data_IF_334637218027
#
_entry.id   IF_334637218027
#
_cell.length_a   1.000
_cell.length_b   1.000
_cell.length_c   1.000
_cell.angle_alpha   90.00
_cell.angle_beta   90.00
_cell.angle_gamma   90.00
#
_symmetry.space_group_name_H-M   'P 1'
#
loop_
_entity.id
_entity.type
_entity.pdbx_description
1 polymer ?
#
# COMPACT_ATOMS: atom_id res chain seq x y z
N UNK A 1 -86.84 29.20 -16.06
CA UNK A 1 -85.91 27.84 -15.68
C UNK A 1 -84.59 27.83 -15.92
N UNK A 2 -83.94 28.01 -14.72
CA UNK A 2 -82.15 27.58 -15.01
C UNK A 2 -81.81 26.66 -14.74
N UNK A 3 -80.60 26.57 -15.80
CA UNK A 3 -79.89 25.64 -16.30
C UNK A 3 -78.57 25.81 -15.30
N UNK A 4 -78.45 25.06 -14.17
CA UNK A 4 -77.20 24.77 -13.45
C UNK A 4 -76.36 24.00 -13.81
N UNK A 5 -75.41 24.71 -14.43
CA UNK A 5 -74.17 23.28 -14.96
C UNK A 5 -73.16 23.22 -13.58
N UNK A 6 -73.22 22.32 -13.36
CA UNK A 6 -72.12 21.59 -12.34
C UNK A 6 -70.54 21.66 -13.36
N UNK A 7 -69.61 22.42 -12.44
CA UNK A 7 -68.44 22.39 -12.34
C UNK A 7 -67.63 21.00 -11.95
N UNK A 8 -67.02 19.97 -12.50
CA UNK A 8 -66.54 19.36 -12.05
C UNK A 8 -65.09 19.36 -11.90
N UNK A 9 -64.62 19.66 -10.86
CA UNK A 9 -63.12 20.30 -11.11
C UNK A 9 -62.44 18.77 -10.71
N UNK A 10 -61.17 19.02 -11.79
CA UNK A 10 -60.45 17.83 -11.86
C UNK A 10 -59.03 18.13 -11.76
N UNK A 11 -59.14 17.52 -10.51
CA UNK A 11 -57.61 17.47 -9.98
C UNK A 11 -56.66 17.12 -10.24
N UNK A 12 -55.35 17.68 -11.20
CA UNK A 12 -54.35 16.59 -11.50
C UNK A 12 -53.77 15.76 -10.18
N UNK A 13 -53.83 14.46 -10.27
CA UNK A 13 -52.84 13.66 -9.46
C UNK A 13 -51.74 13.57 -9.90
N UNK A 14 -50.86 14.69 -9.23
CA UNK A 14 -48.75 14.88 -9.54
C UNK A 14 -48.23 13.46 -8.86
N UNK A 15 -48.18 12.81 -9.39
CA UNK A 15 -47.27 11.30 -9.11
C UNK A 15 -46.08 11.83 -9.15
N UNK A 16 -45.28 12.11 -8.33
CA UNK A 16 -44.37 12.27 -7.88
C UNK A 16 -43.64 11.04 -7.66
N UNK A 17 -43.08 10.69 -8.82
CA UNK A 17 -41.97 9.30 -9.24
C UNK A 17 -40.66 10.08 -8.42
N UNK A 18 -40.46 9.33 -6.94
CA UNK A 18 -39.20 9.47 -6.01
C UNK A 18 -38.57 8.45 -6.67
N UNK A 19 -37.48 8.79 -7.35
CA UNK A 19 -36.42 7.71 -8.17
C UNK A 19 -35.81 8.04 -7.02
N UNK A 20 -36.11 7.05 -6.65
CA UNK A 20 -34.53 6.36 -5.53
C UNK A 20 -33.61 5.77 -6.29
N UNK A 21 -32.47 6.83 -6.40
CA UNK A 21 -31.06 6.68 -6.95
C UNK A 21 -30.35 5.92 -5.99
N UNK A 22 -30.68 4.46 -6.10
CA UNK A 22 -29.82 3.60 -5.15
C UNK A 22 -28.39 4.42 -5.39
N UNK A 23 -27.66 5.06 -5.11
CA UNK A 23 -26.62 5.20 -4.97
C UNK A 23 -25.51 4.19 -4.02
N UNK A 24 -25.32 2.82 -5.27
CA UNK A 24 -24.68 1.95 -5.08
C UNK A 24 -23.10 2.69 -5.15
N UNK A 25 -22.60 3.02 -3.58
CA UNK A 25 -21.19 3.25 -3.91
C UNK A 25 -20.14 1.58 -4.01
N UNK A 26 -20.49 1.49 -5.34
CA UNK A 26 -19.27 0.23 -6.13
C UNK A 26 -18.14 1.04 -5.35
N UNK A 27 -17.41 0.50 -4.13
CA UNK A 27 -16.33 0.47 -3.56
C UNK A 27 -15.27 0.44 -4.32
N UNK A 28 -14.72 1.87 -5.33
CA UNK A 28 -13.53 1.74 -6.16
C UNK A 28 -12.79 0.66 -5.10
N UNK A 29 -11.82 0.01 -6.19
CA UNK A 29 -10.84 -0.96 -5.48
C UNK A 29 -9.75 0.22 -5.43
N UNK A 30 -9.20 1.00 -6.43
CA UNK A 30 -8.13 2.06 -6.27
C UNK A 30 -8.05 3.05 -5.01
N UNK A 31 -9.85 3.46 -4.29
CA UNK A 31 -9.67 4.04 -3.83
C UNK A 31 -9.75 3.20 -2.30
N UNK A 32 -10.26 2.22 -1.90
CA UNK A 32 -10.14 1.13 -0.78
C UNK A 32 -8.33 1.06 -0.70
N UNK A 33 -8.05 0.95 -2.02
CA UNK A 33 -6.28 0.37 -1.61
C UNK A 33 -5.45 1.49 -1.23
N UNK A 34 -6.13 2.83 -1.91
CA UNK A 34 -5.40 4.11 -1.09
C UNK A 34 -5.48 4.57 0.21
N UNK A 35 -6.63 3.59 0.79
CA UNK A 35 -7.27 4.08 2.11
C UNK A 35 -6.91 2.71 3.05
N UNK A 36 -6.14 1.69 2.39
CA UNK A 36 -5.44 1.26 3.37
C UNK A 36 -3.91 1.22 3.94
N UNK A 37 -3.50 2.66 2.66
CA UNK A 37 -2.25 2.40 3.58
C UNK A 37 -2.59 3.61 4.37
N UNK A 38 -3.29 4.65 4.07
CA UNK A 38 -3.39 5.64 5.47
C UNK A 38 -3.74 4.95 6.61
N UNK A 39 -2.41 5.74 7.55
CA UNK A 39 -2.24 5.58 8.89
C UNK A 39 -2.73 6.94 9.65
N UNK A 40 -3.60 7.46 10.92
CA UNK A 40 -3.41 8.46 11.62
C UNK A 40 -2.40 8.63 12.15
N UNK A 41 -1.38 10.16 11.86
CA UNK A 41 -0.18 10.07 12.86
C UNK A 41 0.36 9.94 13.71
N UNK A 42 -1.17 9.76 14.76
CA UNK A 42 -1.21 8.96 16.37
C UNK A 42 -1.58 7.87 16.64
N UNK A 43 -1.56 7.22 14.95
CA UNK A 43 -1.69 5.65 15.57
C UNK A 43 -0.52 4.43 14.84
N UNK A 44 0.24 5.80 14.06
CA UNK A 44 1.23 5.14 13.33
C UNK A 44 2.17 5.96 11.91
N UNK A 45 2.61 5.24 11.07
CA UNK A 45 2.87 5.79 9.74
C UNK A 45 2.76 5.05 8.62
N UNK A 46 2.48 5.46 7.02
CA UNK A 46 2.98 4.94 6.32
C UNK A 46 3.87 5.73 5.31
N UNK A 47 4.69 4.81 4.66
CA UNK A 47 5.69 5.62 4.07
C UNK A 47 6.24 4.67 2.29
N UNK A 48 5.81 5.23 1.49
CA UNK A 48 5.94 4.59 0.20
C UNK A 48 6.83 5.17 -0.62
N UNK A 49 7.59 4.21 -1.74
CA UNK A 49 8.46 4.46 -2.70
C UNK A 49 7.34 3.84 -4.04
N UNK A 50 7.28 4.66 -4.60
CA UNK A 50 6.52 4.26 -6.29
C UNK A 50 7.59 4.25 -7.72
N UNK A 51 7.65 3.32 -7.90
CA UNK A 51 8.81 3.11 -9.01
C UNK A 51 8.60 3.37 -10.45
N UNK A 52 8.93 4.56 -11.14
CA UNK A 52 8.80 5.16 -12.70
C UNK A 52 8.45 3.37 -13.33
N UNK A 53 7.29 3.89 -14.12
CA UNK A 53 7.24 2.98 -15.14
C UNK A 53 7.29 0.98 -14.71
N UNK A 54 6.88 1.53 -13.36
CA UNK A 54 6.09 -0.13 -12.65
C UNK A 54 7.75 -0.74 -12.39
N UNK A 55 8.53 -0.33 -12.69
CA UNK A 55 10.18 -0.66 -12.70
C UNK A 55 11.32 -0.65 -11.34
N UNK A 56 11.46 -1.81 -10.64
CA UNK A 56 12.52 -1.14 -9.81
C UNK A 56 13.87 -1.48 -10.53
N UNK A 57 14.71 -0.43 -10.80
CA UNK A 57 16.21 -0.32 -11.03
C UNK A 57 16.87 -0.36 -10.33
N UNK A 58 18.22 -1.08 -10.37
CA UNK A 58 19.38 -1.13 -9.19
C UNK A 58 20.78 -0.34 -10.08
N UNK A 59 20.65 0.73 -9.21
CA UNK A 59 22.04 1.86 -9.01
C UNK A 59 23.39 1.11 -9.56
N UNK A 60 24.20 1.34 -10.81
CA UNK A 60 25.38 0.99 -10.72
C UNK A 60 26.58 1.63 -9.95
N UNK A 61 27.29 0.78 -9.41
CA UNK A 61 28.23 1.39 -8.85
C UNK A 61 29.83 0.98 -9.12
N UNK A 62 30.66 2.00 -9.76
CA UNK A 62 32.17 1.27 -9.80
C UNK A 62 32.91 0.81 -8.89
N UNK A 63 33.35 0.47 -8.73
CA UNK A 63 34.26 -0.51 -7.65
C UNK A 63 35.92 0.38 -8.32
N UNK A 64 36.67 0.56 -7.02
CA UNK A 64 37.87 1.37 -7.38
C UNK A 64 39.02 -0.15 -8.24
N UNK A 65 38.45 -1.38 -8.62
CA UNK A 65 38.95 -2.17 -9.08
C UNK A 65 38.79 -2.48 -10.58
N UNK A 66 37.89 -2.18 -10.86
CA UNK A 66 37.28 -1.43 -11.76
C UNK A 66 35.89 -2.54 -11.90
N UNK A 67 35.36 -3.38 -11.22
CA UNK A 67 34.21 -3.81 -11.23
C UNK A 67 33.02 -3.02 -10.84
N UNK A 68 31.80 -3.87 -11.29
CA UNK A 68 30.54 -3.07 -11.30
C UNK A 68 30.03 -3.81 -10.16
N UNK A 69 29.42 -3.05 -8.68
CA UNK A 69 28.59 -3.51 -8.04
C UNK A 69 27.00 -3.01 -8.22
N UNK A 70 26.11 -3.56 -8.41
CA UNK A 70 24.90 -2.78 -8.24
C UNK A 70 24.41 -2.79 -6.70
N UNK A 71 23.92 -1.43 -6.80
CA UNK A 71 23.01 -1.20 -5.10
C UNK A 71 21.65 -1.51 -5.61
N UNK A 72 21.47 -2.82 -4.61
CA UNK A 72 19.87 -2.97 -4.55
C UNK A 72 18.99 -2.39 -3.17
N UNK A 73 19.57 -1.72 -2.47
CA UNK A 73 18.96 -1.02 -1.59
C UNK A 73 17.84 -0.64 -1.77
N UNK A 74 16.93 -0.76 -1.18
CA UNK A 74 15.72 0.71 -1.33
C UNK A 74 15.84 0.99 0.27
N UNK A 75 15.66 2.57 0.69
CA UNK A 75 15.87 3.28 1.32
C UNK A 75 14.31 4.39 2.24
N UNK A 76 13.79 3.67 3.17
CA UNK A 76 13.03 4.27 3.10
C UNK A 76 12.73 5.12 4.83
N UNK A 77 11.96 5.62 5.08
CA UNK A 77 12.21 6.32 6.64
C UNK A 77 10.78 6.42 7.00
N UNK A 78 10.68 6.44 8.49
CA UNK A 78 9.22 6.72 9.23
C UNK A 78 9.99 6.91 10.89
N UNK A 79 9.02 7.43 11.17
CA UNK A 79 8.66 7.47 12.93
C UNK A 79 7.45 7.07 13.53
N UNK A 80 8.04 6.61 14.96
CA UNK A 80 6.80 6.01 15.61
C UNK A 80 6.30 7.25 16.61
N UNK A 81 5.33 7.46 16.44
CA UNK A 81 4.12 8.88 17.11
C UNK A 81 4.78 8.45 18.42
N UNK A 82 4.87 7.31 19.40
CA UNK A 82 5.24 7.27 20.46
C UNK A 82 6.02 5.93 20.78
N UNK A 83 6.98 6.39 21.42
CA UNK A 83 8.20 5.06 21.64
C UNK A 83 7.62 4.20 22.71
N UNK A 84 6.40 4.19 23.55
CA UNK A 84 6.19 3.78 24.58
C UNK A 84 5.05 2.43 24.22
N UNK A 85 4.56 2.66 23.17
CA UNK A 85 3.58 2.04 22.11
C UNK A 85 3.98 0.64 21.23
N UNK A 86 3.58 -0.46 21.21
CA UNK A 86 3.68 -1.42 20.25
C UNK A 86 3.26 -1.20 18.79
N UNK A 87 3.63 -1.88 17.79
CA UNK A 87 3.35 -1.42 16.43
C UNK A 87 3.76 -2.92 16.02
N UNK A 88 2.56 -3.23 14.63
CA UNK A 88 2.95 -4.28 13.70
C UNK A 88 3.39 -3.28 12.54
N UNK A 89 4.96 -4.21 11.71
CA UNK A 89 5.60 -3.42 11.08
C UNK A 89 4.88 -4.23 9.80
N UNK A 90 4.65 -3.60 8.85
CA UNK A 90 4.09 -4.35 7.49
C UNK A 90 4.34 -4.42 6.58
N UNK A 91 5.61 -4.89 5.66
CA UNK A 91 6.08 -4.30 4.33
C UNK A 91 4.55 -4.88 3.14
N UNK A 92 4.88 -4.02 2.74
CA UNK A 92 2.90 -4.30 1.41
C UNK A 92 4.21 -3.81 0.28
N UNK A 93 3.41 -4.54 -1.00
CA UNK A 93 4.63 -4.48 -2.49
C UNK A 93 3.22 -4.25 -3.37
N UNK A 94 3.00 -3.42 -3.93
CA UNK A 94 2.24 -3.43 -5.21
C UNK A 94 2.90 -3.88 -6.10
N UNK A 95 2.28 -4.86 -7.25
CA UNK A 95 2.99 -5.34 -8.18
C UNK A 95 1.74 -5.79 -9.49
N UNK A 96 2.29 -5.28 -10.86
CA UNK A 96 1.23 -6.10 -12.03
C UNK A 96 1.63 -7.66 -11.48
N UNK A 97 0.07 -8.08 -12.25
CA UNK A 97 0.32 -9.73 -12.52
C UNK A 97 1.55 -10.31 -13.57
N UNK A 98 1.83 -9.49 -14.35
CA UNK A 98 2.78 -9.86 -15.70
C UNK A 98 4.09 -9.43 -14.83
N UNK A 99 4.33 -9.50 -13.16
CA UNK A 99 5.51 -9.76 -12.66
C UNK A 99 6.59 -10.85 -13.26
N UNK A 100 7.60 -10.43 -13.78
CA UNK A 100 8.25 -12.27 -14.69
C UNK A 100 8.94 -13.15 -13.64
N UNK A 101 8.94 -12.71 -12.07
CA UNK A 101 9.01 -13.41 -10.72
C UNK A 101 7.84 -14.22 -10.01
N UNK A 102 8.32 -15.46 -9.43
CA UNK A 102 7.31 -15.80 -8.78
C UNK A 102 7.48 -15.83 -7.26
N UNK A 103 9.13 -15.27 -7.06
CA UNK A 103 9.34 -14.88 -5.74
C UNK A 103 10.53 -13.77 -5.72
N UNK A 104 10.78 -12.92 -4.66
CA UNK A 104 11.25 -12.08 -4.31
C UNK A 104 12.31 -11.97 -3.21
N UNK A 105 13.04 -12.48 -3.21
CA UNK A 105 13.63 -12.67 -1.66
C UNK A 105 14.42 -11.10 -1.55
N UNK A 106 14.54 -10.49 -0.01
CA UNK A 106 15.02 -9.35 0.25
C UNK A 106 15.04 -9.66 1.46
N UNK A 107 15.77 -9.10 2.22
CA UNK A 107 16.70 -8.29 3.59
C UNK A 107 16.25 -6.96 3.49
N UNK A 108 15.13 -7.47 5.07
CA UNK A 108 14.64 -5.84 6.00
C UNK A 108 15.22 -5.59 6.86
N UNK A 109 16.01 -4.45 6.61
CA UNK A 109 16.62 -4.05 7.91
C UNK A 109 16.46 -2.62 8.84
N UNK A 110 15.73 -2.83 10.26
CA UNK A 110 15.53 -1.42 10.58
C UNK A 110 16.88 -0.60 11.32
N UNK A 111 17.26 0.70 11.12
CA UNK A 111 18.42 0.87 11.91
C UNK A 111 17.41 1.95 12.58
N UNK A 112 17.80 2.09 13.96
CA UNK A 112 17.57 3.17 14.84
C UNK A 112 18.26 4.36 14.54
N UNK A 113 17.36 5.50 15.04
CA UNK A 113 17.34 6.80 14.42
C UNK A 113 19.13 7.16 14.89
N UNK A 114 20.07 7.02 16.23
CA UNK A 114 21.15 7.21 16.10
C UNK A 114 22.07 6.05 15.16
N UNK A 115 21.27 5.27 14.30
CA UNK A 115 22.42 4.52 13.55
C UNK A 115 23.09 3.45 14.38
N UNK A 116 23.60 3.19 15.55
CA UNK A 116 23.52 2.49 16.42
C UNK A 116 23.53 0.69 16.37
N UNK A 117 21.89 0.48 17.08
CA UNK A 117 21.14 -0.40 16.33
C UNK A 117 20.52 -0.99 15.04
N UNK A 118 21.43 -2.30 14.54
CA UNK A 118 20.48 -2.48 13.18
C UNK A 118 20.20 -3.83 13.15
N UNK A 119 18.72 -4.11 13.00
CA UNK A 119 18.46 -5.27 13.05
C UNK A 119 17.69 -5.69 11.67
N UNK A 120 18.20 -6.87 11.60
CA UNK A 120 17.61 -7.40 9.99
C UNK A 120 17.19 -8.48 9.98
N UNK A 121 15.94 -9.27 9.22
CA UNK A 121 15.36 -9.94 8.58
C UNK A 121 15.13 -10.10 7.46
N UNK A 122 15.17 -11.72 6.86
CA UNK A 122 14.56 -12.23 5.35
C UNK A 122 13.06 -11.98 5.59
N UNK A 123 12.97 -11.69 3.95
CA UNK A 123 10.99 -12.21 3.97
C UNK A 123 11.22 -12.22 2.39
N UNK A 124 10.25 -12.97 1.84
CA UNK A 124 10.08 -13.32 0.86
C UNK A 124 8.64 -13.01 0.00
N UNK A 125 8.81 -11.98 -0.90
CA UNK A 125 7.56 -11.76 -1.01
C UNK A 125 7.25 -12.83 -2.56
N UNK A 126 6.00 -13.26 -2.45
CA UNK A 126 5.36 -14.66 -3.06
C UNK A 126 4.37 -13.80 -4.17
N UNK A 127 4.44 -13.81 -5.19
CA UNK A 127 3.89 -13.25 -6.48
C UNK A 127 2.45 -14.19 -6.81
N UNK A 128 1.31 -13.43 -7.03
CA UNK A 128 0.40 -14.37 -7.67
C UNK A 128 0.12 -15.31 -7.00
N UNK A 129 -0.13 -15.49 -5.71
CA UNK A 129 -0.72 -16.65 -4.61
C UNK A 129 -1.99 -15.89 -5.21
N UNK A 130 -3.06 -16.84 -4.87
CA UNK A 130 -4.77 -16.75 -4.45
C UNK A 130 -4.92 -15.76 -3.28
N UNK A 131 -4.31 -15.48 -2.76
CA UNK A 131 -4.19 -14.51 -1.57
C UNK A 131 -3.85 -13.33 -2.25
N UNK A 132 -3.62 -12.83 -3.16
CA UNK A 132 -2.97 -11.49 -3.38
C UNK A 132 -4.38 -10.95 -3.58
N UNK A 133 -4.19 -9.81 -3.51
CA UNK A 133 -5.45 -8.95 -3.39
C UNK A 133 -5.51 -8.18 -4.61
N UNK A 134 -6.40 -8.54 -5.84
CA UNK A 134 -6.22 -7.11 -7.13
C UNK A 134 -7.14 -5.71 -6.30
N UNK A 135 -6.04 -4.71 -6.77
CA UNK A 135 -6.17 -3.16 -6.16
C UNK A 135 -6.82 -2.44 -7.34
N UNK A 136 -6.45 -2.84 -8.65
CA UNK A 136 -6.69 -2.03 -9.30
C UNK A 136 -6.89 -3.04 -10.55
N UNK A 137 -7.66 -2.52 -12.13
CA UNK A 137 -7.59 -3.04 -12.82
C UNK A 137 -8.13 -2.26 -14.38
N UNK A 138 -6.93 -2.26 -15.13
CA UNK A 138 -7.23 -1.00 -16.28
C UNK A 138 -6.60 -2.20 -17.51
N UNK A 139 -7.09 -1.98 -18.78
CA UNK A 139 -7.01 -2.41 -19.92
C UNK A 139 -6.56 -3.89 -19.86
N UNK A 140 -7.39 -4.64 -19.24
CA UNK A 140 -6.82 -6.14 -18.65
C UNK A 140 -5.53 -6.41 -17.58
N UNK A 141 -5.04 -5.41 -17.49
CA UNK A 141 -3.37 -5.57 -16.88
C UNK A 141 -4.02 -5.16 -14.88
N UNK A 142 -4.01 -6.14 -14.02
CA UNK A 142 -4.24 -6.25 -13.10
C UNK A 142 -3.28 -5.74 -12.17
N UNK A 143 -3.00 -4.72 -11.12
CA UNK A 143 -2.38 -4.84 -10.04
C UNK A 143 -2.92 -5.51 -8.71
N UNK A 144 -2.22 -6.16 -8.12
CA UNK A 144 -2.19 -7.07 -7.44
C UNK A 144 -1.34 -6.09 -5.81
N UNK A 145 -1.87 -6.53 -4.71
CA UNK A 145 -1.19 -6.00 -3.31
C UNK A 145 -0.31 -7.35 -2.60
N UNK A 146 0.49 -7.89 -2.72
CA UNK A 146 0.99 -8.41 -1.55
C UNK A 146 1.45 -7.69 -0.10
N UNK A 147 0.60 -8.21 0.71
CA UNK A 147 0.58 -7.72 2.40
C UNK A 147 1.82 -8.66 3.39
N UNK A 148 2.79 -8.58 4.19
CA UNK A 148 3.22 -9.02 5.33
C UNK A 148 3.29 -8.20 6.56
N UNK A 149 2.95 -8.77 7.45
CA UNK A 149 3.77 -8.37 9.14
C UNK A 149 4.52 -8.87 9.27
N UNK A 150 6.24 -8.14 8.74
CA UNK A 150 6.91 -8.34 9.24
C UNK A 150 7.80 -8.39 10.85
N UNK A 151 6.78 -7.20 11.52
CA UNK A 151 7.30 -7.44 13.09
C UNK A 151 6.12 -6.89 13.65
N UNK A 152 4.96 -8.39 14.02
CA UNK A 152 4.24 -8.34 14.91
C UNK A 152 4.77 -7.57 16.66
N UNK A 153 3.92 -6.55 17.16
CA UNK A 153 3.80 -5.79 18.34
C UNK A 153 5.55 -5.86 18.65
N UNK A 154 5.98 -5.25 18.05
CA UNK A 154 7.11 -4.71 18.37
C UNK A 154 7.60 -3.29 18.81
N UNK A 155 7.81 -2.51 20.15
CA UNK A 155 8.00 -1.61 20.46
C UNK A 155 9.45 -0.76 19.92
N UNK A 156 9.51 -0.27 19.58
CA UNK A 156 10.39 1.17 19.46
C UNK A 156 10.49 2.12 20.42
N UNK A 157 11.24 2.00 21.31
CA UNK A 157 11.60 2.90 22.33
C UNK A 157 12.34 4.25 21.74
N UNK A 158 12.95 4.01 21.03
CA UNK A 158 14.17 5.66 20.31
C UNK A 158 12.90 6.15 19.98
N UNK A 159 13.16 7.89 19.97
CA UNK A 159 12.74 8.83 19.55
C UNK A 159 13.52 9.27 18.18
N UNK A 160 12.77 9.58 17.27
CA UNK A 160 13.15 9.80 16.02
C UNK A 160 12.75 9.11 14.94
N UNK A 161 13.23 9.56 13.86
CA UNK A 161 13.44 8.79 12.20
C UNK A 161 13.89 7.62 12.08
N UNK A 162 13.52 6.59 11.86
CA UNK A 162 14.28 5.41 11.69
C UNK A 162 14.42 4.98 9.90
N UNK A 163 15.56 4.34 10.09
CA UNK A 163 15.52 4.10 8.56
C UNK A 163 15.18 2.17 8.26
N UNK A 164 14.52 2.32 6.99
CA UNK A 164 14.60 1.29 6.73
C UNK A 164 14.87 0.55 5.22
N UNK A 165 15.87 -0.47 5.62
CA UNK A 165 16.71 -0.72 4.12
C UNK A 165 15.99 -1.98 3.63
N UNK A 166 16.01 -2.31 2.43
CA UNK A 166 15.60 -3.09 1.55
C UNK A 166 16.48 -3.52 0.37
N UNK A 167 16.80 -4.89 1.14
CA UNK A 167 17.93 -5.52 -0.26
C UNK A 167 17.43 -6.39 -0.54
N UNK A 168 17.42 -6.20 -1.88
CA UNK A 168 17.25 -6.86 -2.88
C UNK A 168 17.98 -8.28 -3.51
N UNK A 169 17.53 -9.21 -3.28
CA UNK A 169 18.58 -10.80 -3.62
C UNK A 169 18.47 -11.16 -5.06
N UNK A 170 17.60 -10.24 -5.69
CA UNK A 170 17.49 -10.72 -7.64
C UNK A 170 18.54 -9.91 -7.83
N UNK A 171 19.36 -10.91 -8.82
CA UNK A 171 20.35 -11.14 -10.00
C UNK A 171 20.52 -10.30 -10.69
N UNK A 172 19.32 -9.87 -11.50
CA UNK A 172 19.15 -8.82 -13.02
C UNK A 172 19.21 -7.12 -12.40
N UNK A 173 19.66 -6.36 -13.53
CA UNK A 173 19.32 -4.87 -13.03
C UNK A 173 18.36 -4.35 -12.86
N UNK A 174 17.35 -4.84 -13.31
CA UNK A 174 16.05 -4.52 -12.56
C UNK A 174 14.92 -5.38 -12.84
N UNK A 175 13.97 -5.22 -12.15
CA UNK A 175 12.83 -5.98 -11.84
C UNK A 175 11.21 -5.32 -12.26
N UNK A 176 11.30 -5.52 -13.49
CA UNK A 176 9.89 -5.08 -13.91
C UNK A 176 8.25 -5.42 -13.77
N UNK A 177 7.59 -4.28 -13.61
CA UNK A 177 6.29 -5.01 -12.87
C UNK A 177 5.85 -4.72 -11.17
N UNK A 178 6.90 -4.25 -10.57
CA UNK A 178 6.98 -3.20 -9.49
C UNK A 178 6.03 -1.95 -9.15
N UNK A 179 5.06 -1.93 -8.93
CA UNK A 179 4.61 -0.17 -8.90
C UNK A 179 4.95 0.46 -7.47
N UNK A 180 5.04 0.12 -6.69
CA UNK A 180 5.32 0.76 -5.31
C UNK A 180 5.86 -1.04 -4.02
N UNK A 181 6.09 0.16 -3.34
CA UNK A 181 6.98 -0.86 -1.95
C UNK A 181 6.46 0.10 -0.90
N UNK A 182 5.97 -0.31 0.13
CA UNK A 182 5.44 0.62 1.46
C UNK A 182 6.02 -0.02 2.42
N UNK A 183 5.99 0.87 3.83
CA UNK A 183 6.35 0.00 5.36
C UNK A 183 5.27 0.66 5.53
N UNK A 184 4.16 0.02 6.56
CA UNK A 184 3.26 0.72 7.39
C UNK A 184 3.86 -0.06 8.59
N UNK A 185 3.69 1.22 9.97
CA UNK A 185 3.76 1.32 10.82
C UNK A 185 2.12 1.18 11.54
N UNK A 186 1.16 0.11 12.41
CA UNK A 186 0.04 0.47 13.02
C UNK A 186 0.36 0.28 14.60
N UNK A 187 -0.15 1.10 15.77
CA UNK A 187 -0.30 0.72 16.71
C UNK A 187 -1.13 -0.44 16.76
N UNK A 188 -0.44 -1.46 17.77
CA UNK A 188 -0.97 -2.31 18.05
C UNK A 188 -0.51 -2.84 19.36
N UNK A 189 -1.06 -2.51 20.89
CA UNK A 189 -0.78 -2.73 21.73
C UNK A 189 -0.94 -4.50 22.20
N UNK A 190 -0.48 -4.90 23.13
CA UNK A 190 -0.80 -6.18 24.18
C UNK A 190 -1.73 -5.63 24.71
N UNK A 191 -2.73 -6.74 24.92
CA UNK A 191 -3.80 -6.51 25.88
C UNK A 191 -3.43 -7.09 27.40
#
# INVERSE_FOLDING_TARGET
MKNSAKKYLIFPILFLTICFSANSCKNNPTEQAKKELQVKPSEGFCTTHEFPNATWTFDKKNLPNGDIELNKSLIMKGAFPNPDDYYDLTLIVDYYESVPIKRLPLDFTTITPDGKSRQSRSVEVVFNTDSAKVIEEVNAKKLKRFAQVIYPQKNYPEKGEFTFELYSKYTKISLDGIKAISIKAVKNNPE
#
